data_IF_641886528417
#
_entry.id   IF_641886528417
#
_cell.length_a   1.000
_cell.length_b   1.000
_cell.length_c   1.000
_cell.angle_alpha   90.00
_cell.angle_beta   90.00
_cell.angle_gamma   90.00
#
_symmetry.space_group_name_H-M   'P 1'
#
loop_
_entity.id
_entity.type
_entity.pdbx_description
1 polymer ?
#
# COMPACT_ATOMS: atom_id res chain seq x y z
N UNK A 1 -9.23 15.67 -9.59
CA UNK A 1 -8.49 14.60 -9.65
C UNK A 1 -7.79 13.66 -8.44
N UNK A 2 -7.37 14.57 -7.56
CA UNK A 2 -6.23 14.01 -6.25
C UNK A 2 -7.48 13.25 -5.64
N UNK A 3 -8.84 13.37 -5.59
CA UNK A 3 -9.70 12.14 -4.54
C UNK A 3 -9.62 11.33 -4.82
N UNK A 4 -9.72 10.73 -6.43
CA UNK A 4 -10.04 9.42 -6.79
C UNK A 4 -8.55 9.18 -7.12
N UNK A 5 -7.07 9.35 -7.60
CA UNK A 5 -5.91 9.52 -7.07
C UNK A 5 -5.75 9.35 -5.58
N UNK A 6 -5.92 9.29 -4.93
CA UNK A 6 -5.85 8.83 -3.41
C UNK A 6 -6.96 7.49 -2.68
N UNK A 7 -7.98 7.61 -3.40
CA UNK A 7 -8.65 6.21 -3.73
C UNK A 7 -7.92 4.85 -4.35
N UNK A 8 -7.32 5.30 -5.51
CA UNK A 8 -6.89 4.88 -6.44
C UNK A 8 -5.69 4.13 -5.40
N UNK A 9 -5.12 4.79 -5.10
CA UNK A 9 -3.66 4.56 -4.05
C UNK A 9 -3.85 3.85 -2.61
N UNK A 10 -4.90 3.73 -1.79
CA UNK A 10 -5.38 3.23 -1.20
C UNK A 10 -5.59 1.52 -1.81
N UNK A 11 -6.49 1.93 -2.58
CA UNK A 11 -7.59 0.02 -3.40
C UNK A 11 -5.51 -0.76 -3.86
N UNK A 12 -4.51 0.23 -4.15
CA UNK A 12 -3.41 -0.54 -4.76
C UNK A 12 -2.92 -0.89 -3.71
N UNK A 13 -2.78 -0.38 -2.45
CA UNK A 13 -2.17 -0.88 -1.40
C UNK A 13 -2.50 -2.20 -0.99
N UNK A 14 -4.28 -2.44 -1.03
CA UNK A 14 -5.05 -3.16 -0.12
C UNK A 14 -4.03 -4.62 -1.49
N UNK A 15 -4.45 -4.56 -2.36
CA UNK A 15 -4.07 -5.42 -3.87
C UNK A 15 -2.87 -5.67 -3.58
N UNK A 16 -1.85 -5.05 -3.39
CA UNK A 16 -0.56 -5.37 -2.97
C UNK A 16 -0.16 -6.12 -1.65
N UNK A 17 -0.96 -5.75 -0.76
CA UNK A 17 -1.09 -6.49 0.43
C UNK A 17 -1.27 -8.02 -0.13
N UNK A 18 -2.20 -8.35 -0.30
CA UNK A 18 -2.86 -9.35 -0.60
C UNK A 18 -1.28 -10.24 -2.13
N UNK A 19 -0.98 -9.54 -2.80
CA UNK A 19 -0.10 -10.51 -3.24
C UNK A 19 1.15 -10.58 -2.64
N UNK A 20 1.70 -9.82 -1.71
CA UNK A 20 2.81 -10.09 -0.69
C UNK A 20 2.38 -10.87 0.33
N UNK A 21 1.36 -11.28 0.89
CA UNK A 21 0.67 -11.90 1.70
C UNK A 21 1.30 -13.67 0.61
N UNK A 22 0.40 -13.86 -0.46
CA UNK A 22 0.96 -15.10 -1.26
C UNK A 22 1.93 -15.44 -1.64
N UNK A 23 2.72 -14.79 -1.93
CA UNK A 23 4.34 -14.50 -2.45
C UNK A 23 4.87 -15.03 -1.13
N UNK A 24 4.82 -14.12 0.24
CA UNK A 24 5.82 -14.77 1.33
C UNK A 24 5.23 -16.08 2.02
N UNK A 25 4.14 -16.61 1.97
CA UNK A 25 3.72 -17.67 2.11
C UNK A 25 4.12 -18.62 1.39
N UNK A 26 4.26 -18.70 -0.07
CA UNK A 26 4.73 -19.33 -1.20
C UNK A 26 5.71 -19.69 -0.74
N UNK A 27 7.04 -18.61 -0.16
CA UNK A 27 8.33 -18.75 -0.14
C UNK A 27 8.72 -19.30 1.45
N UNK A 28 7.73 -19.78 2.41
CA UNK A 28 8.00 -19.31 3.54
C UNK A 28 8.62 -21.27 3.97
N UNK A 29 7.80 -21.82 3.33
CA UNK A 29 8.66 -23.07 3.77
C UNK A 29 10.03 -23.46 2.74
N UNK A 30 10.27 -23.21 1.09
CA UNK A 30 11.21 -23.11 0.74
C UNK A 30 12.57 -22.37 1.00
N UNK A 31 12.07 -20.82 1.02
CA UNK A 31 13.07 -20.19 1.31
C UNK A 31 12.71 -19.31 2.36
N UNK A 32 13.05 -19.23 3.07
CA UNK A 32 12.73 -18.35 4.50
C UNK A 32 13.44 -17.74 4.66
N UNK A 33 14.52 -17.10 3.98
CA UNK A 33 15.34 -15.63 4.02
C UNK A 33 14.98 -14.91 2.96
N UNK A 34 14.45 -15.39 2.12
CA UNK A 34 13.42 -14.91 0.63
C UNK A 34 12.29 -14.20 1.14
N UNK A 35 11.55 -15.13 1.83
CA UNK A 35 10.30 -14.92 2.20
C UNK A 35 10.35 -13.64 3.20
N UNK A 36 10.99 -13.65 4.24
CA UNK A 36 11.65 -12.28 4.94
C UNK A 36 11.83 -11.39 3.93
N UNK A 37 12.46 -10.98 3.30
CA UNK A 37 12.67 -9.81 2.56
C UNK A 37 11.60 -9.82 1.83
N UNK A 38 10.80 -10.24 0.76
CA UNK A 38 9.04 -10.24 0.06
C UNK A 38 8.11 -9.40 1.70
N UNK A 39 8.31 -10.07 2.33
CA UNK A 39 7.18 -9.36 3.54
C UNK A 39 7.61 -8.03 4.00
N UNK A 40 9.14 -7.86 3.91
CA UNK A 40 9.54 -6.62 4.58
C UNK A 40 9.28 -5.35 2.94
N UNK A 41 9.78 -5.47 2.42
CA UNK A 41 9.93 -5.20 0.80
C UNK A 41 8.35 -5.03 0.58
N UNK A 42 7.36 -5.36 0.38
CA UNK A 42 6.01 -5.68 0.16
C UNK A 42 5.44 -4.73 1.63
N UNK A 43 5.29 -5.10 2.57
CA UNK A 43 5.22 -4.57 3.60
C UNK A 43 5.22 -2.37 3.48
N UNK A 44 6.36 -2.48 3.02
CA UNK A 44 7.03 -1.06 3.30
C UNK A 44 6.07 -0.42 1.69
N UNK A 45 6.38 -1.23 0.62
CA UNK A 45 5.64 -0.82 -0.55
C UNK A 45 4.12 -0.44 0.03
N UNK A 46 3.34 -1.63 0.18
CA UNK A 46 1.98 -1.04 1.16
C UNK A 46 1.60 -0.02 1.86
N UNK A 47 2.78 0.19 2.98
CA UNK A 47 2.76 1.24 3.89
C UNK A 47 2.46 2.42 3.08
N UNK A 48 3.28 2.84 2.29
CA UNK A 48 3.94 4.03 1.12
C UNK A 48 2.84 4.60 0.43
N UNK A 49 2.31 3.36 -0.24
CA UNK A 49 0.89 3.90 -1.07
C UNK A 49 -0.21 4.23 -0.42
N UNK A 50 -0.53 3.17 1.01
CA UNK A 50 -1.67 3.71 1.86
C UNK A 50 -1.16 5.22 1.97
N UNK A 51 -0.48 5.50 3.13
CA UNK A 51 -0.32 6.51 3.23
C UNK A 51 -0.31 7.87 2.01
N UNK A 52 0.64 7.72 1.31
CA UNK A 52 0.04 8.28 -0.39
C UNK A 52 -1.50 8.69 -0.51
N UNK A 53 -1.78 7.50 -0.51
CA UNK A 53 -3.13 7.09 -0.77
C UNK A 53 -3.93 8.51 0.41
N UNK A 54 -4.14 8.09 1.82
CA UNK A 54 -4.51 8.94 2.48
C UNK A 54 -4.03 10.40 3.03
N UNK A 55 -3.20 10.69 2.40
CA UNK A 55 -2.05 11.93 2.35
C UNK A 55 -3.43 12.74 1.48
N UNK A 56 -3.18 12.11 -0.02
CA UNK A 56 -4.05 13.17 -1.07
C UNK A 56 -5.49 13.03 -0.91
N UNK A 57 -6.36 11.93 -0.40
CA UNK A 57 -7.47 12.23 0.34
C UNK A 57 -7.76 13.64 1.66
N UNK A 58 -6.69 13.93 2.51
CA UNK A 58 -6.93 14.80 3.47
C UNK A 58 -6.60 15.99 2.91
N UNK A 59 -6.06 16.42 1.74
CA UNK A 59 -5.58 16.91 1.17
C UNK A 59 -6.62 17.71 0.22
N UNK A 60 -7.23 17.06 -0.25
CA UNK A 60 -8.48 17.25 -1.61
C UNK A 60 -9.56 18.05 -0.47
N UNK A 61 -10.18 17.45 0.80
CA UNK A 61 -10.70 17.96 1.71
C UNK A 61 -10.74 19.03 2.35
N UNK A 62 -9.31 19.44 3.00
CA UNK A 62 -8.50 20.98 3.48
C UNK A 62 -9.13 21.94 2.44
N UNK A 63 -8.61 21.84 1.35
CA UNK A 63 -8.80 22.47 0.41
C UNK A 63 -9.98 23.31 0.06
N UNK A 64 -10.79 21.88 0.22
CA UNK A 64 -12.26 22.32 0.16
C UNK A 64 -13.21 22.54 1.40
N UNK A 65 -12.40 22.97 2.61
CA UNK A 65 -12.55 23.84 4.13
C UNK A 65 -12.06 25.22 4.10
N UNK A 66 -11.04 25.17 3.35
CA UNK A 66 -10.79 26.91 3.75
C UNK A 66 -11.53 27.87 2.03
N UNK A 67 -12.52 27.25 1.92
CA UNK A 67 -13.37 28.09 0.69
C UNK A 67 -14.69 28.07 1.30
#
# INVERSE_FOLDING_TARGET
MELIRGVVLVAVSVLLSIATLGLWLGNLQTNPVLSWVVFVVGFALCAVAAIAGIWGILGFFRDKEGK
#
